data_IF_094087197539
#
_entry.id   IF_094087197539
#
_cell.length_a   1.000
_cell.length_b   1.000
_cell.length_c   1.000
_cell.angle_alpha   90.00
_cell.angle_beta   90.00
_cell.angle_gamma   90.00
#
_symmetry.space_group_name_H-M   'P 1'
#
loop_
_entity.id
_entity.type
_entity.pdbx_description
1 polymer ?
#
# COMPACT_ATOMS: atom_id res chain seq x y z
N UNK A 1 17.61 17.59 -8.95
CA UNK A 1 17.50 17.27 -7.72
C UNK A 1 16.97 18.63 -6.96
N UNK A 2 17.40 19.69 -6.80
CA UNK A 2 17.05 21.16 -6.08
C UNK A 2 16.16 21.57 -7.10
N UNK A 3 15.54 21.37 -8.06
CA UNK A 3 14.03 21.82 -8.59
C UNK A 3 13.22 20.31 -8.50
N UNK A 4 13.32 19.52 -8.14
CA UNK A 4 12.48 18.19 -8.16
C UNK A 4 11.60 18.69 -6.55
N UNK A 5 12.79 19.22 -5.40
CA UNK A 5 12.37 18.88 -4.40
C UNK A 5 11.60 20.36 -3.90
N UNK A 6 12.15 21.37 -4.89
CA UNK A 6 11.19 22.79 -4.70
C UNK A 6 10.00 22.31 -5.40
N UNK A 7 9.77 21.72 -6.55
CA UNK A 7 8.36 21.26 -6.91
C UNK A 7 7.65 20.75 -5.89
N UNK A 8 8.07 19.81 -5.19
CA UNK A 8 7.54 18.72 -3.99
C UNK A 8 6.94 20.06 -2.82
N UNK A 9 7.64 20.95 -2.13
CA UNK A 9 7.56 21.73 -1.38
C UNK A 9 6.62 22.52 -2.11
N UNK A 10 6.51 23.77 -3.04
CA UNK A 10 5.57 23.71 -3.73
C UNK A 10 4.19 23.75 -3.61
N UNK A 11 4.20 21.89 -4.15
CA UNK A 11 2.93 21.12 -4.13
C UNK A 11 2.33 20.91 -2.80
N UNK A 12 3.12 20.64 -1.82
CA UNK A 12 2.36 20.30 -0.52
C UNK A 12 2.38 22.22 0.20
N UNK A 13 3.25 22.66 -0.05
CA UNK A 13 3.18 24.11 0.94
C UNK A 13 1.70 24.90 -0.06
N UNK A 14 1.94 24.83 -0.99
CA UNK A 14 1.03 25.37 -1.64
C UNK A 14 0.44 25.31 -3.64
N UNK A 15 -0.53 24.15 -2.73
CA UNK A 15 -0.89 23.20 -4.07
C UNK A 15 -1.52 23.93 -5.35
N UNK A 16 -2.26 25.31 -5.07
CA UNK A 16 -2.71 25.72 -6.21
C UNK A 16 -1.52 26.30 -6.77
N UNK A 17 -0.09 26.58 -6.58
CA UNK A 17 0.38 27.39 -7.33
C UNK A 17 1.93 26.09 -7.52
N UNK A 18 1.77 25.40 -6.41
CA UNK A 18 2.94 23.99 -6.94
C UNK A 18 2.32 23.21 -8.28
N UNK A 19 1.16 22.50 -8.14
CA UNK A 19 0.72 21.77 -9.08
C UNK A 19 0.83 22.13 -10.96
N UNK A 20 0.39 23.64 -11.19
CA UNK A 20 0.57 24.34 -12.47
C UNK A 20 1.86 23.61 -12.92
N UNK A 21 3.13 23.57 -12.09
CA UNK A 21 4.24 23.72 -12.86
C UNK A 21 4.49 22.32 -12.78
N UNK A 22 3.86 21.23 -12.48
CA UNK A 22 3.84 19.42 -13.25
C UNK A 22 3.37 19.42 -14.14
N UNK A 23 3.83 19.36 -15.11
CA UNK A 23 3.89 19.63 -17.08
C UNK A 23 4.08 18.06 -17.47
N UNK A 24 3.82 17.93 -18.73
CA UNK A 24 4.18 17.32 -19.60
C UNK A 24 5.73 16.72 -19.69
N UNK A 25 6.44 18.47 -19.86
CA UNK A 25 7.84 17.81 -19.63
C UNK A 25 8.81 17.56 -18.75
N UNK A 26 7.77 17.60 -17.65
CA UNK A 26 8.65 17.75 -16.13
C UNK A 26 9.22 16.43 -16.22
N UNK A 27 10.49 16.14 -15.64
CA UNK A 27 11.76 14.90 -15.65
C UNK A 27 10.69 14.12 -14.34
N UNK A 28 10.79 12.97 -14.47
CA UNK A 28 10.10 12.06 -13.43
C UNK A 28 11.13 11.18 -12.63
N UNK A 29 12.21 10.74 -13.03
CA UNK A 29 13.19 10.17 -13.02
C UNK A 29 13.94 10.19 -11.61
N UNK A 30 13.85 11.65 -10.71
CA UNK A 30 14.14 11.92 -9.58
C UNK A 30 13.01 11.67 -8.20
N UNK A 31 11.74 11.81 -9.16
CA UNK A 31 10.59 11.35 -8.41
C UNK A 31 10.75 9.92 -7.82
N UNK A 32 10.21 9.36 -9.07
CA UNK A 32 11.07 8.03 -8.83
C UNK A 32 12.04 7.18 -7.90
N UNK A 33 13.40 7.84 -8.37
CA UNK A 33 14.69 7.30 -6.96
C UNK A 33 14.05 7.78 -5.74
N UNK A 34 13.49 8.86 -5.60
CA UNK A 34 12.83 9.06 -4.25
C UNK A 34 12.28 8.21 -3.44
N UNK A 35 11.00 7.80 -4.64
CA UNK A 35 9.71 7.58 -3.96
C UNK A 35 10.40 5.58 -3.88
N UNK A 36 11.33 5.04 -4.62
CA UNK A 36 11.93 3.77 -4.40
C UNK A 36 12.72 3.68 -3.12
N UNK A 37 13.29 5.00 -2.88
CA UNK A 37 14.26 5.04 -1.26
C UNK A 37 13.00 5.08 -0.14
N UNK A 38 12.51 5.60 -0.16
CA UNK A 38 11.25 5.75 1.04
C UNK A 38 10.83 4.11 0.82
N UNK A 39 10.11 3.58 -0.45
CA UNK A 39 9.67 2.16 0.26
C UNK A 39 10.52 1.16 0.26
N UNK A 40 11.97 1.50 0.16
CA UNK A 40 13.02 0.57 0.58
C UNK A 40 13.47 0.84 1.75
N UNK A 41 13.12 1.89 2.10
CA UNK A 41 13.08 1.88 3.59
C UNK A 41 12.14 1.59 4.56
N UNK A 42 10.88 2.51 3.88
CA UNK A 42 9.59 1.08 4.69
C UNK A 42 9.78 -0.01 5.30
N UNK A 43 10.06 -1.10 4.05
CA UNK A 43 10.17 -2.43 3.67
C UNK A 43 11.88 -2.69 4.58
N UNK A 44 12.90 -2.18 5.17
CA UNK A 44 14.08 -2.49 6.03
C UNK A 44 13.48 -2.03 7.08
N UNK A 45 12.22 -1.35 7.69
CA UNK A 45 12.21 -1.45 9.11
C UNK A 45 11.21 -2.73 9.27
N UNK A 46 10.70 -3.80 8.02
CA UNK A 46 10.11 -4.61 8.72
C UNK A 46 10.99 -6.06 8.38
N UNK A 47 12.39 -5.91 8.23
CA UNK A 47 13.24 -7.28 8.55
C UNK A 47 13.34 -7.78 9.45
N UNK A 48 13.17 -7.22 10.68
CA UNK A 48 13.37 -7.83 12.01
C UNK A 48 12.54 -8.30 12.43
N UNK A 49 11.38 -7.92 12.23
CA UNK A 49 9.87 -8.48 12.47
C UNK A 49 9.82 -9.42 11.26
N UNK A 50 9.72 -9.29 9.98
CA UNK A 50 10.10 -10.42 9.34
C UNK A 50 11.03 -11.74 9.30
N UNK A 51 11.95 -11.30 9.69
CA UNK A 51 13.52 -12.55 10.13
C UNK A 51 13.07 -13.13 11.85
N UNK A 52 11.81 -12.62 12.55
CA UNK A 52 11.57 -12.89 13.71
C UNK A 52 11.40 -14.40 13.37
N UNK A 53 11.61 -15.07 14.83
CA UNK A 53 10.84 -16.50 14.47
C UNK A 53 9.48 -16.46 15.15
N UNK A 54 8.58 -15.23 15.47
CA UNK A 54 7.08 -14.79 15.84
C UNK A 54 6.76 -15.00 14.44
N UNK A 55 7.10 -14.64 13.59
CA UNK A 55 6.35 -14.38 12.23
C UNK A 55 6.63 -15.42 11.09
N UNK A 56 7.37 -16.41 11.78
CA UNK A 56 8.31 -17.71 10.65
C UNK A 56 7.06 -18.70 11.62
N UNK A 57 6.58 -18.47 12.97
CA UNK A 57 5.65 -19.35 13.46
C UNK A 57 4.16 -18.73 13.16
N UNK A 58 4.39 -17.74 12.62
CA UNK A 58 2.81 -17.15 12.26
C UNK A 58 2.59 -17.53 10.70
N UNK A 59 3.57 -17.01 9.77
CA UNK A 59 3.49 -17.98 8.39
C UNK A 59 3.66 -19.35 8.31
N UNK A 60 3.68 -20.05 9.71
CA UNK A 60 3.68 -21.57 9.27
C UNK A 60 2.28 -21.55 9.55
N UNK A 61 1.81 -21.36 10.60
CA UNK A 61 0.09 -21.39 10.88
C UNK A 61 -0.77 -21.18 9.85
N UNK A 62 -0.39 -20.00 9.30
CA UNK A 62 -1.12 -19.54 8.26
C UNK A 62 -1.71 -20.69 6.99
N UNK A 63 -0.10 -21.05 6.84
CA UNK A 63 0.34 -22.09 5.28
C UNK A 63 -0.45 -23.55 5.83
N UNK A 64 -0.48 -23.82 7.68
CA UNK A 64 -1.21 -25.14 7.64
C UNK A 64 -2.64 -24.77 7.28
N UNK A 65 -3.18 -24.05 8.38
CA UNK A 65 -4.64 -23.81 8.16
C UNK A 65 -5.15 -23.45 6.89
N UNK A 66 -4.64 -22.93 5.85
CA UNK A 66 -5.08 -22.89 4.31
C UNK A 66 -4.96 -23.75 3.56
N UNK A 67 -4.05 -24.62 4.00
CA UNK A 67 -3.84 -26.48 3.18
C UNK A 67 -5.04 -27.27 3.83
N UNK A 68 -5.54 -27.14 4.83
CA UNK A 68 -6.53 -27.69 5.55
C UNK A 68 -8.04 -27.07 5.39
N UNK A 69 -7.56 -26.10 4.76
CA UNK A 69 -9.34 -25.34 4.53
C UNK A 69 -9.47 -25.58 2.71
N UNK A 70 -8.01 -26.06 2.08
CA UNK A 70 -8.01 -26.31 0.92
C UNK A 70 -8.79 -28.40 0.65
N UNK A 71 -8.85 -28.47 1.88
CA UNK A 71 -9.33 -29.99 2.25
C UNK A 71 -7.97 -31.10 2.49
N UNK A 72 -6.69 -30.30 2.21
CA UNK A 72 -5.40 -31.18 2.41
C UNK A 72 -5.63 -31.73 3.37
N UNK A 73 -5.82 -33.37 4.04
CA UNK A 73 -5.31 -33.73 5.12
C UNK A 73 -3.50 -34.32 4.94
N UNK A 74 -2.81 -33.06 6.12
CA UNK A 74 -1.36 -33.43 6.21
C UNK A 74 -0.84 -34.37 7.44
N UNK A 75 0.26 -35.24 7.25
CA UNK A 75 0.64 -36.12 8.30
C UNK A 75 1.11 -35.10 9.33
N UNK A 76 1.25 -35.30 10.54
CA UNK A 76 1.93 -34.63 11.49
C UNK A 76 3.43 -34.82 10.81
N UNK A 77 3.89 -35.71 10.79
CA UNK A 77 5.13 -35.83 9.75
C UNK A 77 5.51 -34.80 8.86
N UNK A 78 4.39 -34.55 7.76
CA UNK A 78 4.54 -33.69 7.22
C UNK A 78 4.62 -32.15 7.34
N UNK A 79 3.70 -32.07 8.73
CA UNK A 79 3.80 -30.59 8.87
C UNK A 79 5.11 -30.09 9.97
N UNK A 80 5.48 -31.32 10.76
CA UNK A 80 6.95 -31.02 10.83
C UNK A 80 8.16 -30.54 10.25
N UNK A 81 7.88 -30.57 9.49
CA UNK A 81 8.99 -30.84 7.93
C UNK A 81 8.52 -29.96 7.68
N UNK A 82 7.68 -29.28 7.25
CA UNK A 82 7.05 -27.93 6.77
C UNK A 82 7.51 -26.90 7.52
N UNK A 83 7.19 -26.91 9.23
CA UNK A 83 7.96 -26.28 10.05
C UNK A 83 9.13 -26.14 10.38
N UNK A 84 9.80 -27.39 9.84
CA UNK A 84 11.24 -27.14 9.52
C UNK A 84 11.88 -26.60 8.71
N UNK A 85 11.35 -26.40 7.93
CA UNK A 85 11.97 -26.28 6.16
C UNK A 85 11.66 -24.57 6.14
N UNK A 86 9.96 -24.00 6.94
CA UNK A 86 10.40 -22.71 6.80
C UNK A 86 10.93 -21.65 7.68
N UNK A 87 11.36 -22.16 8.90
CA UNK A 87 12.08 -21.95 10.11
C UNK A 87 13.98 -21.72 9.37
N UNK A 88 14.63 -22.56 8.30
CA UNK A 88 15.50 -22.55 7.63
C UNK A 88 16.17 -21.15 7.31
N UNK A 89 17.54 -21.08 7.64
CA UNK A 89 18.30 -19.83 6.82
C UNK A 89 17.83 -19.71 5.07
N UNK A 90 17.91 -20.26 4.35
CA UNK A 90 17.20 -20.40 3.01
C UNK A 90 15.51 -19.75 2.82
N UNK A 91 14.29 -20.47 3.50
CA UNK A 91 13.44 -20.38 3.77
C UNK A 91 13.64 -18.16 4.12
N UNK A 92 14.70 -17.81 4.81
CA UNK A 92 14.34 -16.90 5.37
C UNK A 92 15.06 -15.70 4.44
N UNK A 93 15.74 -16.08 3.77
CA UNK A 93 16.29 -15.19 2.50
C UNK A 93 15.14 -15.27 1.94
N UNK A 94 14.84 -16.43 1.22
CA UNK A 94 13.85 -16.47 -0.07
C UNK A 94 12.51 -15.54 0.86
N UNK A 95 12.37 -15.56 1.75
CA UNK A 95 11.09 -14.25 2.21
C UNK A 95 11.31 -12.64 2.10
N UNK A 96 12.30 -12.70 2.88
CA UNK A 96 13.11 -11.53 2.71
C UNK A 96 13.32 -11.09 1.26
N UNK A 97 13.71 -12.09 0.19
CA UNK A 97 14.26 -11.27 -1.01
C UNK A 97 12.25 -11.53 -1.68
N UNK A 98 11.51 -12.31 -1.55
CA UNK A 98 10.30 -12.32 -2.51
C UNK A 98 9.07 -10.83 -1.73
N UNK A 99 9.41 -10.55 -0.36
CA UNK A 99 8.98 -9.30 0.25
C UNK A 99 9.18 -7.98 -0.19
N UNK A 100 10.68 -8.34 -0.53
CA UNK A 100 11.67 -6.70 -0.88
C UNK A 100 11.20 -6.68 -2.62
N UNK A 101 11.48 -7.18 -3.12
CA UNK A 101 11.29 -8.13 -4.47
C UNK A 101 10.16 -7.63 -4.84
N UNK A 102 9.42 -8.13 -4.47
CA UNK A 102 7.70 -8.42 -4.69
C UNK A 102 6.78 -6.73 -4.52
N UNK A 103 7.57 -6.49 -3.12
CA UNK A 103 6.90 -5.44 -2.51
C UNK A 103 7.31 -4.15 -3.51
N UNK A 104 8.56 -4.07 -4.19
CA UNK A 104 8.87 -3.12 -5.41
C UNK A 104 8.16 -3.34 -6.57
N UNK A 105 7.89 -4.68 -7.04
CA UNK A 105 7.57 -4.89 -8.23
C UNK A 105 5.70 -4.77 -8.27
N UNK A 106 5.31 -4.77 -6.86
CA UNK A 106 3.61 -4.66 -6.25
C UNK A 106 3.13 -3.00 -6.47
N UNK A 107 4.11 -2.35 -6.31
CA UNK A 107 4.37 -1.03 -6.11
C UNK A 107 4.19 -0.17 -7.74
N UNK A 108 4.86 -0.89 -8.17
CA UNK A 108 5.05 -0.08 -9.65
C UNK A 108 3.56 -0.69 -10.90
N UNK A 109 3.05 -2.10 -10.41
CA UNK A 109 1.92 -2.50 -10.86
C UNK A 109 0.55 -1.65 -10.16
N UNK A 110 0.57 -1.30 -9.27
CA UNK A 110 -0.55 -0.43 -8.39
C UNK A 110 -0.48 0.76 -8.78
N UNK A 111 0.70 1.52 -9.23
CA UNK A 111 1.07 2.68 -9.93
C UNK A 111 0.26 2.65 -11.15
N UNK A 112 0.37 1.99 -12.09
CA UNK A 112 0.63 1.85 -13.64
C UNK A 112 -1.28 1.66 -13.43
N UNK A 113 -2.11 0.33 -12.34
CA UNK A 113 -3.43 0.48 -12.45
C UNK A 113 -3.94 1.64 -12.08
N UNK A 114 -4.20 2.06 -11.28
CA UNK A 114 -4.16 3.67 -10.71
C UNK A 114 -4.15 4.65 -11.90
N UNK A 115 -3.08 4.65 -12.89
CA UNK A 115 -2.66 5.35 -13.77
C UNK A 115 -4.13 4.93 -15.13
N UNK A 116 -4.27 3.70 -15.02
CA UNK A 116 -4.74 3.32 -16.04
C UNK A 116 -6.59 3.68 -15.74
N UNK A 117 -6.81 3.31 -14.19
CA UNK A 117 -7.83 3.81 -13.42
C UNK A 117 -8.37 5.60 -13.89
N UNK A 118 -7.32 6.08 -13.65
CA UNK A 118 -7.64 7.44 -13.66
C UNK A 118 -7.90 8.10 -15.07
N UNK A 119 -7.06 7.61 -16.22
CA UNK A 119 -7.29 7.50 -17.44
C UNK A 119 -8.94 6.77 -18.17
N UNK A 120 -9.30 6.12 -17.57
CA UNK A 120 -10.87 5.99 -18.00
C UNK A 120 -11.31 6.52 -17.28
N UNK A 121 -11.52 7.28 -16.08
CA UNK A 121 -12.24 7.90 -15.17
C UNK A 121 -12.69 9.07 -16.00
N UNK A 122 -11.36 9.75 -16.30
CA UNK A 122 -10.96 11.14 -17.39
C UNK A 122 -11.51 10.62 -18.27
N UNK A 123 -11.73 9.88 -19.48
CA UNK A 123 -12.48 10.11 -20.47
C UNK A 123 -13.96 9.50 -20.22
N UNK A 124 -14.46 9.36 -19.36
CA UNK A 124 -16.10 8.99 -19.04
C UNK A 124 -16.54 10.20 -18.92
N UNK A 125 -15.42 11.26 -17.84
CA UNK A 125 -16.36 12.53 -18.08
C UNK A 125 -15.18 13.78 -19.26
N UNK A 126 -15.21 12.52 -20.46
CA UNK A 126 -14.72 13.50 -21.79
C UNK A 126 -13.56 14.63 -21.28
N UNK A 127 -12.41 14.43 -20.46
CA UNK A 127 -11.65 15.22 -20.51
C UNK A 127 -10.73 14.28 -21.20
N UNK A 128 -9.34 15.24 -21.72
CA UNK A 128 -8.41 14.04 -22.36
C UNK A 128 -7.00 14.59 -21.91
N UNK A 129 -6.39 14.42 -20.86
CA UNK A 129 -5.22 14.08 -19.63
C UNK A 129 -4.34 12.77 -20.82
N UNK A 130 -3.25 12.92 -21.16
CA UNK A 130 -2.84 11.74 -21.53
C UNK A 130 -2.37 10.83 -20.36
N UNK A 131 -2.00 9.67 -20.41
CA UNK A 131 -1.48 8.18 -19.39
C UNK A 131 -0.69 8.91 -18.96
N UNK A 132 0.32 9.94 -20.17
CA UNK A 132 1.92 10.00 -19.17
C UNK A 132 1.77 10.82 -18.14
N UNK A 133 0.67 11.60 -18.45
CA UNK A 133 0.77 12.83 -17.23
C UNK A 133 0.03 12.33 -16.16
N UNK A 134 -1.15 11.65 -16.29
CA UNK A 134 -1.77 11.15 -14.89
C UNK A 134 -0.32 9.89 -14.35
N UNK A 135 0.29 9.11 -15.03
CA UNK A 135 1.08 8.12 -14.54
C UNK A 135 2.07 9.05 -13.69
N UNK A 136 2.89 10.45 -14.52
CA UNK A 136 4.02 11.09 -13.62
C UNK A 136 3.02 12.21 -12.42
N UNK A 137 1.53 11.92 -12.12
CA UNK A 137 0.85 12.80 -11.49
C UNK A 137 0.75 11.55 -10.20
N UNK A 138 0.64 10.68 -10.49
CA UNK A 138 0.83 9.38 -9.56
C UNK A 138 1.87 9.50 -9.02
N UNK A 139 3.37 9.51 -9.94
CA UNK A 139 4.82 9.34 -9.36
C UNK A 139 4.66 10.30 -8.09
N UNK A 140 4.13 11.74 -8.47
CA UNK A 140 4.69 13.00 -7.27
C UNK A 140 4.04 12.40 -6.12
N UNK A 141 2.67 12.21 -6.46
CA UNK A 141 1.76 11.87 -5.17
C UNK A 141 2.10 10.16 -4.58
N UNK A 142 2.85 9.68 -5.35
CA UNK A 142 3.32 8.49 -4.28
C UNK A 142 4.05 8.61 -3.23
N UNK A 143 5.07 9.52 -3.18
CA UNK A 143 5.63 10.00 -1.78
C UNK A 143 4.83 10.03 -0.84
N UNK A 144 3.50 10.51 -0.63
CA UNK A 144 2.59 10.50 0.47
C UNK A 144 2.19 8.64 0.88
N UNK A 145 2.29 8.09 -0.20
CA UNK A 145 1.54 6.78 0.03
C UNK A 145 3.03 5.80 0.88
N UNK A 146 4.22 5.88 0.18
CA UNK A 146 6.06 5.71 0.98
C UNK A 146 6.08 6.19 2.12
N UNK A 147 5.33 7.48 2.44
CA UNK A 147 5.69 7.63 4.02
C UNK A 147 4.33 7.20 5.27
N UNK A 148 3.34 7.03 4.35
CA UNK A 148 2.42 5.81 4.94
C UNK A 148 2.96 4.81 5.27
N UNK A 149 3.49 3.99 4.32
CA UNK A 149 3.96 2.70 4.72
C UNK A 149 5.33 2.98 5.34
N UNK A 150 5.71 3.61 5.70
CA UNK A 150 7.48 4.12 6.82
C UNK A 150 6.35 4.30 8.21
N UNK A 151 5.10 5.00 8.59
CA UNK A 151 4.41 5.64 9.47
C UNK A 151 4.22 4.07 10.09
N UNK A 152 3.32 3.55 9.25
CA UNK A 152 2.37 2.14 9.30
C UNK A 152 3.72 0.80 9.61
N UNK A 153 4.60 0.80 8.88
CA UNK A 153 5.90 0.13 9.73
C UNK A 153 6.83 0.75 10.73
N UNK A 154 6.83 1.67 11.20
CA UNK A 154 7.45 2.20 12.13
C UNK A 154 6.35 1.94 13.38
N UNK A 155 5.33 2.27 13.44
CA UNK A 155 4.41 1.83 14.69
C UNK A 155 4.46 -0.06 14.96
N UNK A 156 4.02 -0.49 13.65
CA UNK A 156 4.51 -2.04 13.69
C UNK A 156 5.76 -2.34 14.50
N UNK A 157 6.70 -1.88 14.09
CA UNK A 157 8.43 -2.51 14.71
C UNK A 157 8.24 -1.72 15.98
N UNK A 158 7.60 -0.58 15.99
CA UNK A 158 7.81 -0.12 17.93
C UNK A 158 6.48 -1.03 18.64
N UNK A 159 5.26 -1.18 18.37
CA UNK A 159 4.52 -2.31 18.63
C UNK A 159 5.04 -3.51 19.22
N UNK A 160 4.39 -4.34 19.96
CA UNK A 160 4.39 -5.42 20.81
C UNK A 160 3.93 -6.57 19.66
N UNK A 161 5.08 -6.40 18.45
CA UNK A 161 4.45 -7.26 17.03
C UNK A 161 4.47 -8.77 17.51
N UNK A 162 5.26 -9.35 18.25
CA UNK A 162 5.40 -10.56 18.84
C UNK A 162 4.37 -10.83 19.60
N UNK A 163 3.60 -10.42 20.35
CA UNK A 163 2.11 -10.63 21.01
C UNK A 163 1.18 -10.42 19.72
N UNK A 164 0.98 -9.67 18.78
CA UNK A 164 0.20 -9.80 17.19
C UNK A 164 0.63 -11.13 16.96
N UNK A 165 1.56 -11.61 16.45
CA UNK A 165 1.73 -12.69 16.21
C UNK A 165 1.13 -13.91 16.61
N UNK A 166 1.34 -13.71 17.71
CA UNK A 166 1.28 -15.09 18.36
C UNK A 166 -0.37 -15.53 17.99
N UNK A 167 -0.98 -14.50 17.68
CA UNK A 167 -2.43 -14.73 17.56
C UNK A 167 -2.94 -14.68 16.48
N UNK A 168 -2.14 -14.82 14.93
CA UNK A 168 -2.53 -14.93 13.91
C UNK A 168 -2.87 -16.31 13.94
N UNK A 169 -4.21 -16.95 12.75
CA UNK A 169 -4.47 -17.58 11.96
C UNK A 169 -4.64 -17.55 10.44
N UNK A 170 -5.24 -16.38 10.40
CA UNK A 170 -5.33 -16.89 8.87
C UNK A 170 -3.86 -15.67 7.91
N UNK A 171 -4.04 -15.47 6.65
CA UNK A 171 -3.79 -14.89 6.13
C UNK A 171 -3.79 -13.15 6.14
N UNK A 172 -5.26 -13.10 6.44
CA UNK A 172 -5.48 -11.67 6.22
C UNK A 172 -4.78 -10.95 7.69
N UNK A 173 -5.00 -12.09 8.82
CA UNK A 173 -4.73 -11.25 10.22
C UNK A 173 -3.11 -11.75 10.28
N UNK A 174 -2.64 -11.74 9.34
CA UNK A 174 -0.90 -12.24 9.33
C UNK A 174 -0.42 -10.42 8.38
N UNK A 175 -0.90 -10.09 7.21
CA UNK A 175 -0.91 -9.05 6.86
C UNK A 175 -1.53 -7.68 7.80
N UNK A 176 -2.35 -7.54 8.84
CA UNK A 176 -2.58 -6.57 9.76
C UNK A 176 -1.61 -6.74 10.59
N UNK A 177 -0.95 -7.51 11.20
CA UNK A 177 -0.32 -7.42 11.90
C UNK A 177 1.17 -7.03 11.63
N UNK A 178 1.26 -7.32 10.54
CA UNK A 178 2.43 -6.77 9.91
C UNK A 178 2.44 -5.44 9.56
N UNK A 179 1.31 -4.41 9.40
CA UNK A 179 0.87 -3.09 8.93
C UNK A 179 -0.17 -2.47 9.60
N UNK A 180 0.45 -1.67 10.89
CA UNK A 180 -0.31 -1.13 12.16
C UNK A 180 -1.50 -0.22 11.06
N UNK A 181 -2.83 -0.34 11.14
CA UNK A 181 -3.55 1.16 10.66
C UNK A 181 -3.24 2.34 11.29
N UNK A 182 -3.28 3.53 10.59
CA UNK A 182 -3.29 4.81 10.95
C UNK A 182 -4.37 5.88 10.52
N UNK A 183 -5.53 4.61 11.33
CA UNK A 183 -6.85 5.51 10.89
C UNK A 183 -7.57 4.82 11.87
N UNK A 184 -8.75 5.07 12.35
CA UNK A 184 -9.77 4.88 13.04
C UNK A 184 -9.65 2.81 13.36
N UNK A 185 -9.16 2.21 12.37
CA UNK A 185 -9.43 0.92 12.62
C UNK A 185 -8.23 0.34 13.64
N UNK A 186 -7.31 0.96 14.19
CA UNK A 186 -6.86 0.88 14.74
C UNK A 186 -7.64 0.76 16.60
N UNK A 187 -8.66 1.23 16.42
CA UNK A 187 -9.71 1.23 17.47
C UNK A 187 -10.69 -0.44 17.39
N UNK A 188 -10.51 -0.91 16.64
CA UNK A 188 -11.45 -2.51 16.63
C UNK A 188 -10.14 -3.88 16.67
N UNK A 189 -10.67 -4.45 16.85
CA UNK A 189 -10.03 -5.79 16.32
C UNK A 189 -10.92 -6.71 15.49
N UNK A 190 -10.02 -6.74 13.99
CA UNK A 190 -10.20 -7.53 12.98
C UNK A 190 -11.31 -8.65 12.72
N UNK A 191 -10.53 -9.93 14.05
CA UNK A 191 -11.48 -11.06 14.31
C UNK A 191 -12.64 -10.91 14.69
N UNK A 192 -12.85 -9.79 15.65
CA UNK A 192 -14.62 -9.25 16.03
C UNK A 192 -15.26 -8.50 15.25
N UNK A 193 -14.63 -7.29 14.28
CA UNK A 193 -15.05 -6.35 13.35
C UNK A 193 -16.02 -6.44 12.26
N UNK A 194 -14.59 -8.75 11.86
CA UNK A 194 -15.01 -8.96 10.55
C UNK A 194 -13.81 -8.48 9.37
N UNK A 195 -13.40 -9.17 8.52
CA UNK A 195 -12.21 -8.55 7.93
C UNK A 195 -12.46 -7.84 6.55
N UNK A 196 -13.74 -7.57 6.27
CA UNK A 196 -14.23 -6.78 5.48
C UNK A 196 -14.95 -5.20 6.00
N UNK A 197 -14.97 -5.31 7.01
CA UNK A 197 -15.80 -4.26 7.86
C UNK A 197 -14.08 -3.36 8.11
N UNK A 198 -13.44 -4.23 8.48
CA UNK A 198 -12.17 -3.65 9.10
C UNK A 198 -11.55 -3.35 8.30
N UNK A 199 -11.15 -3.77 6.71
CA UNK A 199 -10.43 -3.10 6.00
C UNK A 199 -10.98 -1.57 5.37
N UNK A 200 -12.99 -1.69 5.04
CA UNK A 200 -13.79 -0.91 4.96
C UNK A 200 -13.25 0.55 5.87
N UNK A 201 -12.96 0.12 6.83
CA UNK A 201 -12.75 1.05 8.05
C UNK A 201 -11.37 1.79 7.93
N UNK A 202 -10.25 1.17 8.17
CA UNK A 202 -8.77 1.39 7.63
C UNK A 202 -9.32 2.02 6.25
N UNK A 203 -9.65 1.69 5.13
CA UNK A 203 -9.39 2.58 4.07
C UNK A 203 -10.37 3.81 3.91
N UNK A 204 -11.33 4.25 4.40
CA UNK A 204 -11.90 5.04 4.27
C UNK A 204 -11.36 6.34 5.93
N UNK A 205 -11.23 5.95 6.53
CA UNK A 205 -10.67 6.62 7.84
C UNK A 205 -9.27 6.49 8.03
N UNK A 206 -8.43 6.30 6.97
CA UNK A 206 -6.78 6.56 7.04
C UNK A 206 -6.23 7.96 6.59
N UNK A 207 -5.42 8.23 7.58
CA UNK A 207 -5.76 9.49 7.02
C UNK A 207 -4.94 10.24 6.14
N UNK A 208 -3.79 9.33 5.71
CA UNK A 208 -2.61 9.49 4.40
C UNK A 208 -3.79 9.01 2.77
N UNK A 209 -4.22 8.35 3.23
CA UNK A 209 -5.76 8.31 2.05
C UNK A 209 -6.09 9.86 1.99
N UNK A 210 -6.75 11.00 2.43
CA UNK A 210 -7.58 11.23 2.64
C UNK A 210 -6.41 12.50 2.09
N UNK A 211 -5.37 12.89 2.54
CA UNK A 211 -4.08 13.55 2.33
C UNK A 211 -4.12 13.44 0.87
N UNK A 212 -3.28 11.74 0.33
CA UNK A 212 -3.21 11.63 -1.27
C UNK A 212 -4.70 12.05 -1.78
N UNK A 213 -5.86 11.54 -1.60
CA UNK A 213 -6.79 11.89 -2.25
C UNK A 213 -7.15 13.62 -2.71
N UNK A 214 -6.78 14.72 -1.53
CA UNK A 214 -6.66 16.14 -1.84
C UNK A 214 -5.91 16.53 -2.38
N UNK A 215 -4.73 15.89 -2.67
CA UNK A 215 -3.75 16.09 -3.65
C UNK A 215 -3.69 15.90 -4.70
N UNK A 216 -4.72 14.65 -5.26
CA UNK A 216 -5.36 14.08 -6.22
C UNK A 216 -5.95 14.58 -7.04
N UNK A 217 -6.95 15.57 -6.11
CA UNK A 217 -7.82 16.71 -6.55
C UNK A 217 -7.02 17.74 -7.06
N UNK A 218 -5.99 18.52 -6.07
CA UNK A 218 -5.34 19.72 -6.78
C UNK A 218 -4.22 19.14 -8.17
N UNK A 219 -3.59 17.78 -8.02
CA UNK A 219 -3.35 17.75 -9.33
C UNK A 219 -4.18 17.44 -10.80
N UNK A 220 -5.01 16.82 -10.70
CA UNK A 220 -6.30 16.94 -11.48
C UNK A 220 -6.52 18.02 -12.16
N UNK A 221 -7.04 18.76 -11.11
CA UNK A 221 -7.55 20.49 -11.36
C UNK A 221 -6.56 21.34 -12.29
N UNK A 222 -5.06 21.51 -11.17
CA UNK A 222 -4.05 22.27 -11.62
C UNK A 222 -3.47 21.63 -12.53
N UNK A 223 -2.91 20.75 -12.19
CA UNK A 223 -1.48 20.01 -13.38
C UNK A 223 -2.39 19.70 -14.71
N UNK A 224 -3.61 18.89 -14.73
CA UNK A 224 -4.56 18.12 -15.78
C UNK A 224 -4.96 19.24 -16.30
N UNK A 225 -5.26 20.38 -15.65
CA UNK A 225 -5.98 21.42 -16.11
C UNK A 225 -8.01 20.92 -16.37
N UNK A 226 -8.25 19.89 -15.39
CA UNK A 226 -9.29 19.76 -15.45
C UNK A 226 -10.32 20.94 -14.45
N UNK A 227 -11.39 20.82 -15.21
CA UNK A 227 -12.85 21.65 -14.68
C UNK A 227 -12.82 21.57 -13.09
N UNK A 228 -13.06 22.00 -12.03
CA UNK A 228 -13.11 21.96 -10.80
C UNK A 228 -14.38 20.92 -10.47
N UNK A 229 -15.78 20.76 -10.99
CA UNK A 229 -16.34 19.72 -10.44
C UNK A 229 -15.82 18.36 -10.79
N UNK A 230 -15.44 18.35 -12.30
CA UNK A 230 -14.78 16.65 -12.58
C UNK A 230 -13.65 16.60 -12.35
N UNK A 231 -12.70 17.41 -11.67
CA UNK A 231 -11.54 17.13 -10.76
C UNK A 231 -12.05 16.34 -9.28
N UNK A 232 -13.12 17.02 -8.83
CA UNK A 232 -13.53 16.12 -7.35
C UNK A 232 -14.50 15.09 -7.91
N UNK A 233 -15.40 15.02 -8.91
CA UNK A 233 -16.05 13.74 -8.90
C UNK A 233 -14.82 12.79 -9.22
N UNK A 234 -14.18 13.00 -10.21
CA UNK A 234 -12.78 12.03 -10.44
C UNK A 234 -12.44 11.44 -9.62
N UNK A 235 -12.34 12.41 -8.36
CA UNK A 235 -11.05 12.25 -7.24
C UNK A 235 -12.09 11.11 -6.32
N UNK A 236 -13.41 11.25 -6.15
CA UNK A 236 -14.27 10.62 -5.09
C UNK A 236 -14.69 9.42 -5.68
N UNK A 237 -14.61 8.94 -6.89
CA UNK A 237 -14.63 7.92 -7.55
C UNK A 237 -13.79 7.19 -7.19
N UNK A 238 -12.09 7.59 -7.66
CA UNK A 238 -11.16 6.79 -7.59
C UNK A 238 -10.87 6.62 -6.32
N UNK A 239 -11.33 7.46 -4.91
CA UNK A 239 -11.42 7.12 -3.91
C UNK A 239 -12.11 5.46 -3.49
N UNK A 240 -13.59 5.85 -3.46
CA UNK A 240 -14.79 4.57 -3.71
C UNK A 240 -14.42 3.59 -4.26
N UNK A 241 -13.74 3.39 -5.44
CA UNK A 241 -13.04 2.35 -6.09
C UNK A 241 -11.96 1.77 -5.56
N UNK A 242 -11.09 2.93 -4.92
CA UNK A 242 -9.74 2.21 -4.03
C UNK A 242 -10.71 1.62 -2.70
N UNK A 243 -11.52 1.67 -1.92
CA UNK A 243 -12.09 1.33 -1.07
C UNK A 243 -13.02 -0.04 -1.40
N UNK A 244 -13.47 -0.03 -2.14
CA UNK A 244 -13.87 -1.05 -3.21
C UNK A 244 -12.64 -2.25 -3.45
N UNK A 245 -11.89 -1.83 -3.76
CA UNK A 245 -10.50 -2.51 -4.61
C UNK A 245 -10.35 -3.57 -2.81
N UNK A 246 -9.81 -2.60 -2.05
CA UNK A 246 -9.12 -2.90 -0.86
C UNK A 246 -10.16 -4.07 -0.31
N UNK A 247 -11.12 -3.83 -0.05
CA UNK A 247 -12.39 -4.95 0.64
C UNK A 247 -12.27 -5.77 -0.42
N UNK A 248 -12.31 -5.91 -1.90
CA UNK A 248 -12.70 -7.36 -2.44
C UNK A 248 -11.11 -8.03 -2.30
N UNK A 249 -9.96 -7.17 -2.46
CA UNK A 249 -8.79 -8.06 -1.77
C UNK A 249 -8.82 -8.89 -0.93
N UNK A 250 -9.11 -8.40 0.38
CA UNK A 250 -9.03 -8.79 1.66
C UNK A 250 -9.91 -10.05 1.34
N UNK A 251 -11.10 -10.61 0.81
CA UNK A 251 -12.25 -11.69 0.59
C UNK A 251 -11.10 -12.48 -0.38
N UNK A 252 -10.34 -12.64 -1.04
CA UNK A 252 -9.59 -13.17 -2.13
C UNK A 252 -8.18 -14.12 -1.30
N UNK A 253 -8.19 -13.48 -0.40
CA UNK A 253 -6.30 -13.48 0.25
C UNK A 253 -6.51 -14.34 1.95
#
# INVERSE_FOLDING_TARGET
MKKTFQLWSNMFASPSKGFPELTPATPILMPIIVVLILVLAGLFMLMPILGSDAYLDALGRVQVNTLVERGTEMSTEQLEMMEQQLKSDQMRTINLATTIGGGLIGYIIILLVYALILLILTRIFKEKPGFKHLFKLLIFLAVISAVQGIVKNGITLLSNYERILSKVQYTADLQWAITSPVSLAALFNPAKTGPTLYTVIDAVTDIFNWIYFIYLYFGLKFSAGLARKKALTITIIAGALSVIVSAVMTLVL
#
